data_IF_365682065735
#
_entry.id   IF_365682065735
#
_cell.length_a   1.000
_cell.length_b   1.000
_cell.length_c   1.000
_cell.angle_alpha   90.00
_cell.angle_beta   90.00
_cell.angle_gamma   90.00
#
_symmetry.space_group_name_H-M   'P 1'
#
loop_
_entity.id
_entity.type
_entity.pdbx_description
1 polymer ?
#
# COMPACT_ATOMS: atom_id res chain seq x y z
N UNK A 1 8.82 -26.25 20.44
CA UNK A 1 7.67 -25.25 19.85
C UNK A 1 7.22 -25.77 18.59
N UNK A 2 5.94 -26.55 18.47
CA UNK A 2 5.47 -26.99 17.24
C UNK A 2 4.54 -26.61 17.15
N UNK A 3 3.84 -25.64 15.88
CA UNK A 3 2.43 -24.81 16.13
C UNK A 3 1.80 -26.01 14.42
N UNK A 4 0.56 -26.42 14.74
CA UNK A 4 -0.54 -27.02 13.90
C UNK A 4 -0.24 -26.02 12.13
N UNK A 5 -0.05 -26.05 10.98
CA UNK A 5 -0.11 -25.29 9.88
C UNK A 5 -1.81 -24.99 9.87
N UNK A 6 -2.25 -23.67 9.95
CA UNK A 6 -3.55 -23.21 9.53
C UNK A 6 -4.22 -23.33 8.35
N UNK A 7 -3.37 -24.05 7.60
CA UNK A 7 -4.05 -24.29 6.17
C UNK A 7 -4.26 -25.53 5.64
N UNK A 8 -5.26 -25.94 5.00
CA UNK A 8 -4.83 -27.57 4.92
C UNK A 8 -4.82 -27.18 3.45
N UNK A 9 -3.19 -27.54 2.85
CA UNK A 9 -2.83 -28.04 1.69
C UNK A 9 -1.42 -28.06 1.67
N UNK A 10 -0.82 -28.54 0.87
CA UNK A 10 0.09 -29.06 0.07
C UNK A 10 1.35 -28.03 0.75
N UNK A 11 2.77 -28.34 1.35
CA UNK A 11 3.58 -27.30 2.08
C UNK A 11 4.78 -27.34 0.62
N UNK A 12 4.66 -26.28 -0.12
CA UNK A 12 5.72 -26.01 -0.92
C UNK A 12 7.33 -25.88 -0.71
N UNK A 13 6.99 -25.19 0.01
CA UNK A 13 8.94 -24.57 0.77
C UNK A 13 8.61 -23.47 1.99
N UNK A 14 9.59 -23.60 2.72
CA UNK A 14 9.91 -23.09 4.22
C UNK A 14 10.93 -21.75 4.37
N UNK A 15 10.79 -20.75 4.27
CA UNK A 15 12.24 -19.47 4.46
C UNK A 15 12.34 -19.46 5.93
N UNK A 16 13.42 -19.90 6.32
CA UNK A 16 13.81 -19.16 7.39
C UNK A 16 14.39 -17.47 6.98
N UNK A 17 14.35 -16.88 7.88
CA UNK A 17 14.62 -15.60 8.14
C UNK A 17 15.12 -15.07 9.78
N UNK A 18 16.14 -13.78 9.77
CA UNK A 18 15.81 -13.79 11.24
C UNK A 18 15.99 -11.87 10.72
N UNK A 19 15.04 -11.27 11.68
CA UNK A 19 14.86 -9.69 11.53
C UNK A 19 14.74 -9.30 12.86
N UNK A 20 15.63 -8.42 12.90
CA UNK A 20 15.55 -7.28 14.70
C UNK A 20 15.81 -8.41 16.01
N UNK A 21 16.55 -9.18 15.34
CA UNK A 21 16.52 -10.35 16.91
C UNK A 21 15.52 -11.02 16.90
N UNK A 22 14.75 -11.22 16.35
CA UNK A 22 14.25 -12.44 15.84
C UNK A 22 13.82 -13.45 14.77
N UNK A 23 13.45 -14.68 15.12
CA UNK A 23 13.45 -15.80 13.75
C UNK A 23 11.91 -15.17 13.81
N UNK A 24 11.78 -15.70 12.14
CA UNK A 24 10.44 -16.09 11.29
C UNK A 24 10.95 -17.30 10.36
N UNK A 25 9.70 -18.16 10.36
CA UNK A 25 10.21 -19.15 9.41
C UNK A 25 8.01 -18.52 8.74
N UNK A 26 8.70 -18.81 7.17
CA UNK A 26 7.31 -18.27 6.57
C UNK A 26 7.27 -19.90 5.59
N UNK A 27 6.21 -20.38 5.84
CA UNK A 27 5.71 -21.61 5.17
C UNK A 27 5.02 -21.25 4.11
N UNK A 28 5.25 -21.64 2.76
CA UNK A 28 4.26 -21.79 1.51
C UNK A 28 3.62 -22.74 1.43
N UNK A 29 2.12 -22.54 1.24
CA UNK A 29 1.23 -23.81 1.08
C UNK A 29 0.22 -23.16 -0.21
N UNK A 30 0.25 -24.81 -0.81
CA UNK A 30 -0.97 -24.60 -2.26
C UNK A 30 -1.71 -24.99 -1.46
N UNK A 31 -2.90 -24.24 -1.65
CA UNK A 31 -4.28 -24.12 -1.34
C UNK A 31 -4.89 -24.30 -2.48
N UNK A 32 -6.19 -25.51 -2.46
CA UNK A 32 -7.24 -24.65 -3.37
C UNK A 32 -8.10 -23.69 -2.18
N UNK A 33 -8.08 -22.88 -3.45
CA UNK A 33 -9.53 -21.57 -2.69
C UNK A 33 -10.81 -21.33 -3.81
N UNK A 34 -12.00 -21.24 -3.27
CA UNK A 34 -12.73 -20.97 -3.89
C UNK A 34 -13.30 -19.48 -3.74
N UNK A 35 -12.63 -18.72 -4.85
CA UNK A 35 -13.34 -17.55 -4.85
C UNK A 35 -14.67 -17.42 -4.91
N UNK A 36 -15.26 -16.48 -3.61
CA UNK A 36 -16.36 -16.27 -3.39
C UNK A 36 -16.70 -15.32 -4.51
N UNK A 37 -18.75 -15.61 -4.67
CA UNK A 37 -18.88 -14.17 -5.52
C UNK A 37 -19.29 -12.74 -4.43
N UNK A 38 -18.76 -12.06 -4.84
CA UNK A 38 -19.15 -10.70 -3.83
C UNK A 38 -20.28 -10.18 -4.55
N UNK A 39 -21.04 -9.99 -3.25
CA UNK A 39 -22.49 -9.51 -3.50
C UNK A 39 -22.38 -7.49 -2.56
N UNK A 40 -20.93 -6.85 -2.97
CA UNK A 40 -20.67 -5.87 -2.45
C UNK A 40 -21.10 -4.37 -3.57
N UNK A 41 -21.05 -3.88 -2.87
CA UNK A 41 -20.99 -2.44 -3.47
C UNK A 41 -19.91 -2.05 -4.43
N UNK A 42 -19.81 -0.82 -4.69
CA UNK A 42 -19.04 -0.28 -5.62
C UNK A 42 -18.17 1.51 -4.75
N UNK A 43 -16.86 1.16 -4.35
CA UNK A 43 -16.56 2.23 -3.32
C UNK A 43 -15.48 3.30 -4.27
N UNK A 44 -14.95 4.17 -4.28
CA UNK A 44 -13.90 4.89 -4.55
C UNK A 44 -13.03 5.16 -3.28
N UNK A 45 -11.85 5.36 -3.76
CA UNK A 45 -10.95 5.59 -2.54
C UNK A 45 -9.89 6.88 -2.88
N UNK A 46 -9.82 7.89 -2.45
CA UNK A 46 -9.14 8.83 -2.53
C UNK A 46 -7.57 8.65 -1.41
N UNK A 47 -6.78 8.90 -1.61
CA UNK A 47 -5.89 8.41 -0.69
C UNK A 47 -5.01 9.44 -0.70
N UNK A 48 -4.10 9.93 0.36
CA UNK A 48 -4.03 11.26 1.14
C UNK A 48 -2.75 11.31 2.42
N UNK A 49 -2.23 12.05 2.31
CA UNK A 49 -1.01 12.14 3.39
C UNK A 49 -1.46 12.77 4.72
N UNK A 50 -2.34 13.44 4.70
CA UNK A 50 -2.94 14.26 5.92
C UNK A 50 -4.11 13.28 6.48
N UNK A 51 -4.49 12.64 5.73
CA UNK A 51 -5.75 10.98 6.01
C UNK A 51 -5.12 10.38 5.06
N UNK A 52 -5.60 9.49 5.65
CA UNK A 52 -4.77 7.86 4.62
C UNK A 52 -5.86 7.55 3.27
N UNK A 53 -6.80 7.59 3.85
CA UNK A 53 -7.99 7.30 2.98
C UNK A 53 -9.19 8.06 2.81
N UNK A 54 -9.98 8.28 1.88
CA UNK A 54 -11.65 8.62 2.03
C UNK A 54 -12.12 8.09 1.04
N UNK A 55 -13.16 7.30 1.85
CA UNK A 55 -13.87 6.67 1.23
C UNK A 55 -15.36 7.33 0.88
N UNK A 56 -15.95 6.89 -0.75
CA UNK A 56 -17.15 7.65 -1.16
C UNK A 56 -18.56 7.61 -0.63
N UNK A 57 -18.24 6.44 0.06
CA UNK A 57 -19.16 6.33 1.49
C UNK A 57 -19.20 7.18 2.73
N UNK A 58 -18.42 8.17 2.99
CA UNK A 58 -17.82 8.67 3.96
C UNK A 58 -16.85 8.48 4.57
N UNK A 59 -16.56 7.11 4.67
CA UNK A 59 -15.42 6.88 5.86
C UNK A 59 -13.85 6.97 5.55
N UNK A 60 -13.69 7.71 6.63
CA UNK A 60 -12.50 8.03 6.66
C UNK A 60 -11.40 7.35 7.09
N UNK A 61 -10.18 6.84 7.11
CA UNK A 61 -9.19 6.12 7.74
C UNK A 61 -7.67 7.33 7.47
N UNK A 62 -7.89 7.66 8.77
CA UNK A 62 -6.46 8.65 9.68
C UNK A 62 -5.19 8.14 9.22
N UNK A 63 -4.46 9.02 8.86
CA UNK A 63 -2.95 8.41 8.71
C UNK A 63 -1.99 8.20 10.11
N UNK A 64 -1.78 7.36 10.90
CA UNK A 64 -0.86 7.16 12.15
C UNK A 64 0.24 8.08 12.44
N UNK A 65 0.53 7.80 11.09
CA UNK A 65 1.70 8.85 11.36
C UNK A 65 2.87 7.87 12.22
N UNK A 66 3.39 7.01 12.01
CA UNK A 66 3.80 5.92 13.47
C UNK A 66 4.89 6.92 13.50
N UNK A 67 5.91 6.83 12.26
CA UNK A 67 7.63 7.22 11.80
C UNK A 67 7.54 8.96 12.31
N UNK A 68 6.98 9.12 11.71
CA UNK A 68 6.69 10.92 12.63
C UNK A 68 6.68 10.95 14.55
N UNK A 69 5.55 10.12 14.83
CA UNK A 69 5.87 9.53 16.30
C UNK A 69 7.01 9.10 16.98
N UNK A 70 7.93 8.33 16.35
CA UNK A 70 9.17 7.73 17.00
C UNK A 70 10.02 8.22 16.43
N UNK A 71 10.41 9.51 15.81
CA UNK A 71 11.15 9.75 15.02
C UNK A 71 12.48 10.67 16.16
N UNK A 72 11.99 11.17 17.41
CA UNK A 72 12.71 11.45 18.55
C UNK A 72 13.59 10.11 18.90
N UNK A 73 12.94 9.21 19.05
CA UNK A 73 13.82 7.90 19.19
C UNK A 73 14.52 7.33 18.31
N UNK A 74 14.13 6.92 16.97
CA UNK A 74 14.80 7.10 15.86
C UNK A 74 16.56 7.71 16.11
N UNK A 75 16.00 9.16 15.99
CA UNK A 75 17.50 10.10 15.65
C UNK A 75 18.44 9.87 17.26
N UNK A 76 17.50 9.94 18.40
CA UNK A 76 18.52 9.30 19.61
C UNK A 76 19.57 8.30 19.52
N UNK A 77 18.90 7.29 18.71
CA UNK A 77 19.77 5.89 18.77
C UNK A 77 20.15 5.50 18.01
N UNK A 78 19.93 6.87 16.64
CA UNK A 78 20.93 6.80 15.32
C UNK A 78 22.44 7.53 15.69
N UNK A 79 22.24 8.79 16.53
CA UNK A 79 23.40 9.55 17.03
C UNK A 79 23.79 8.47 18.04
N UNK A 80 23.35 7.53 19.07
CA UNK A 80 23.95 6.87 19.90
C UNK A 80 24.69 5.92 19.10
N UNK A 81 24.62 5.23 17.89
CA UNK A 81 25.18 4.48 17.18
C UNK A 81 26.28 5.04 16.77
N UNK A 82 26.31 5.86 16.02
CA UNK A 82 27.10 6.47 15.19
C UNK A 82 28.10 7.37 15.72
N UNK A 83 28.43 7.11 17.07
CA UNK A 83 29.13 7.42 18.14
C UNK A 83 29.88 6.40 18.65
N UNK A 84 29.52 5.35 18.12
CA UNK A 84 30.46 3.84 18.99
C UNK A 84 31.52 3.30 17.41
N UNK A 85 32.01 2.97 17.83
CA UNK A 85 33.13 1.98 17.39
C UNK A 85 32.32 1.12 16.25
N UNK A 86 32.71 1.07 15.20
CA UNK A 86 31.74 -0.04 14.45
C UNK A 86 32.34 -1.39 14.76
N UNK A 87 31.96 -2.73 14.85
CA UNK A 87 32.46 -4.22 15.13
C UNK A 87 32.43 -3.81 16.79
N UNK A 88 32.29 -3.15 17.58
CA UNK A 88 32.27 -3.38 19.11
C UNK A 88 31.13 -3.97 19.55
N UNK A 89 31.29 -4.63 20.86
CA UNK A 89 30.26 -4.97 21.24
C UNK A 89 28.87 -4.01 21.68
N UNK A 90 29.58 -3.16 21.94
CA UNK A 90 28.44 -1.68 22.31
C UNK A 90 27.90 -1.28 21.36
N UNK A 91 28.33 -1.00 19.60
CA UNK A 91 27.99 -0.83 18.40
C UNK A 91 26.72 -2.06 18.01
N UNK A 92 26.92 -3.10 18.34
CA UNK A 92 26.36 -4.85 18.12
C UNK A 92 24.88 -4.04 18.78
N UNK A 93 24.85 -3.59 20.04
CA UNK A 93 24.02 -3.54 21.32
C UNK A 93 23.04 -1.95 20.56
N UNK A 94 23.42 -1.41 20.65
CA UNK A 94 23.17 0.34 19.77
C UNK A 94 22.21 -0.26 18.43
N UNK A 95 22.96 -1.33 17.81
CA UNK A 95 22.67 -1.59 16.31
C UNK A 95 21.27 -2.12 16.04
N UNK A 96 21.21 -2.90 17.18
CA UNK A 96 19.78 -4.19 17.53
C UNK A 96 18.64 -3.23 18.41
N UNK A 97 19.15 -2.08 19.19
CA UNK A 97 18.14 -1.62 19.68
C UNK A 97 17.45 -0.71 18.79
N UNK A 98 18.48 -0.07 17.60
CA UNK A 98 17.74 1.08 16.36
C UNK A 98 16.67 0.08 15.60
N UNK A 99 17.28 -1.53 14.94
CA UNK A 99 16.64 -2.14 14.25
C UNK A 99 15.28 -2.66 14.77
N UNK A 100 15.46 -3.08 15.89
CA UNK A 100 14.35 -2.80 16.80
C UNK A 100 13.12 -2.16 16.90
N UNK A 101 13.81 -0.72 16.98
CA UNK A 101 12.43 0.35 16.92
C UNK A 101 12.03 0.21 15.59
N UNK A 102 12.98 0.74 14.57
CA UNK A 102 12.81 0.56 13.27
C UNK A 102 11.53 -0.69 12.84
N UNK A 103 12.15 -2.13 13.23
CA UNK A 103 10.66 -3.17 13.10
C UNK A 103 9.38 -3.01 13.73
N UNK A 104 9.12 -2.17 14.64
CA UNK A 104 8.46 -2.32 15.52
C UNK A 104 7.58 -0.91 15.21
N UNK A 105 8.02 0.23 14.25
CA UNK A 105 7.32 1.03 13.40
C UNK A 105 6.79 0.63 12.02
N UNK A 106 7.69 -0.62 11.64
CA UNK A 106 7.09 -1.00 10.32
C UNK A 106 5.97 -1.86 10.34
N UNK A 107 5.94 -2.72 11.36
CA UNK A 107 4.82 -3.46 11.98
C UNK A 107 3.59 -3.07 12.26
N UNK A 108 3.55 -1.75 13.08
CA UNK A 108 2.71 -0.73 13.46
C UNK A 108 1.97 -0.50 11.80
N UNK A 109 2.60 0.44 11.21
CA UNK A 109 2.27 0.40 9.70
C UNK A 109 1.66 -0.54 8.84
N UNK A 110 2.65 -1.88 8.37
CA UNK A 110 1.62 -2.84 8.12
C UNK A 110 0.37 -3.23 8.82
N UNK A 111 0.07 -3.85 9.98
CA UNK A 111 -1.11 -3.48 10.90
C UNK A 111 -1.69 -2.54 10.64
N UNK A 112 -1.75 -1.36 10.51
CA UNK A 112 -2.88 -0.47 10.07
C UNK A 112 -3.24 -0.48 8.71
N UNK A 113 -2.38 -0.57 7.93
CA UNK A 113 -2.54 -1.02 6.00
C UNK A 113 -3.65 -1.98 6.21
N UNK A 114 -3.29 -3.09 7.02
CA UNK A 114 -4.07 -4.47 6.45
C UNK A 114 -5.60 -4.44 7.24
N UNK A 115 -5.16 -4.11 8.24
CA UNK A 115 -7.16 -3.75 8.97
C UNK A 115 -7.59 -3.08 7.98
N UNK A 116 -7.11 -2.02 7.43
CA UNK A 116 -8.08 -1.12 5.91
C UNK A 116 -7.77 -1.81 5.19
N UNK A 117 -7.19 -2.23 4.55
CA UNK A 117 -7.48 -2.87 2.78
C UNK A 117 -8.23 -4.12 3.25
N UNK A 118 -7.89 -4.92 4.41
CA UNK A 118 -9.19 -6.22 4.71
C UNK A 118 -10.77 -5.70 4.69
N UNK A 119 -11.00 -4.82 5.30
CA UNK A 119 -12.08 -4.08 5.49
C UNK A 119 -12.76 -3.81 4.41
N UNK A 120 -11.85 -2.73 3.17
CA UNK A 120 -12.40 -2.60 1.49
C UNK A 120 -12.95 -3.98 1.36
N UNK A 121 -11.69 -4.33 1.27
CA UNK A 121 -11.90 -5.77 0.11
C UNK A 121 -13.17 -6.99 0.82
N UNK A 122 -13.55 -6.51 1.93
CA UNK A 122 -14.53 -7.58 2.65
C UNK A 122 -15.93 -6.76 2.15
N UNK A 123 -16.22 -5.47 1.87
CA UNK A 123 -17.35 -4.80 2.04
C UNK A 123 -17.65 -4.50 0.49
N UNK A 124 -16.57 -4.71 -0.33
CA UNK A 124 -16.82 -3.85 -2.05
C UNK A 124 -16.16 -4.90 -2.88
N UNK A 125 -17.54 -5.53 -3.71
CA UNK A 125 -17.00 -5.91 -4.65
C UNK A 125 -16.21 -5.42 -5.43
N UNK A 126 -16.35 -3.41 -5.77
CA UNK A 126 -15.47 -3.01 -6.71
C UNK A 126 -14.85 -1.72 -5.73
N UNK A 127 -13.55 -1.74 -5.99
CA UNK A 127 -13.01 -0.68 -5.40
C UNK A 127 -12.23 0.11 -6.02
N UNK A 128 -12.45 1.27 -6.53
CA UNK A 128 -11.89 2.46 -7.07
C UNK A 128 -10.36 3.24 -6.38
N UNK A 129 -9.36 2.75 -7.09
CA UNK A 129 -8.15 3.96 -6.55
C UNK A 129 -7.24 4.65 -7.87
N UNK A 130 -6.91 5.71 -7.21
CA UNK A 130 -5.88 6.89 -8.38
C UNK A 130 -4.74 5.64 -8.22
N UNK A 131 -4.04 5.43 -9.80
CA UNK A 131 -3.04 5.54 -9.81
C UNK A 131 -1.93 6.31 -9.42
N UNK A 132 -1.59 6.74 -8.53
CA UNK A 132 -0.75 7.48 -7.78
C UNK A 132 0.88 7.63 -8.56
N UNK A 133 1.46 8.13 -9.17
CA UNK A 133 2.95 8.16 -9.17
C UNK A 133 3.56 8.51 -7.99
N UNK A 134 3.89 7.28 -6.83
CA UNK A 134 4.62 7.29 -5.50
C UNK A 134 5.85 7.70 -5.78
N UNK A 135 6.45 6.92 -6.80
CA UNK A 135 7.78 7.36 -7.12
C UNK A 135 8.68 8.22 -7.55
N UNK A 136 7.78 9.80 -8.08
CA UNK A 136 7.54 10.48 -8.35
C UNK A 136 7.32 11.56 -6.64
N UNK A 137 6.37 10.90 -6.07
CA UNK A 137 5.82 11.75 -4.81
C UNK A 137 7.25 11.66 -3.51
N UNK A 138 8.00 10.53 -4.06
CA UNK A 138 8.92 9.72 -2.73
C UNK A 138 10.52 11.07 -3.59
N UNK A 139 10.60 11.18 -4.86
CA UNK A 139 11.67 12.01 -5.07
C UNK A 139 11.57 13.77 -4.57
N UNK A 140 10.50 14.22 -4.14
CA UNK A 140 10.06 15.58 -3.14
C UNK A 140 10.86 15.10 -2.13
N UNK A 141 12.12 15.66 -1.38
CA UNK A 141 12.29 15.03 0.17
C UNK A 141 11.49 15.93 1.06
N UNK A 142 10.55 16.84 0.34
CA UNK A 142 9.65 17.57 1.60
C UNK A 142 8.76 17.05 2.10
N UNK A 143 8.38 16.04 1.34
CA UNK A 143 6.98 15.11 1.00
C UNK A 143 7.17 13.70 1.35
N UNK A 144 8.56 13.09 1.15
CA UNK A 144 9.47 11.80 1.00
C UNK A 144 8.53 11.09 2.57
N UNK A 145 9.14 11.49 3.63
CA UNK A 145 8.66 10.69 4.45
C UNK A 145 7.42 11.00 4.91
N UNK A 146 6.43 11.73 4.46
CA UNK A 146 4.93 11.58 4.76
C UNK A 146 4.05 10.82 3.86
N UNK A 147 4.79 10.59 2.73
CA UNK A 147 3.94 9.74 1.67
C UNK A 147 4.92 8.06 1.32
N UNK A 148 6.28 8.13 2.44
CA UNK A 148 6.42 6.59 2.83
C UNK A 148 5.80 6.37 4.10
N UNK A 149 5.51 6.99 5.42
CA UNK A 149 4.52 6.77 6.28
C UNK A 149 2.96 6.69 5.77
N UNK A 150 2.29 7.38 4.75
CA UNK A 150 0.89 6.67 3.48
C UNK A 150 1.50 5.42 3.09
N UNK A 151 2.76 5.03 2.84
CA UNK A 151 2.45 4.04 1.78
C UNK A 151 2.10 3.46 0.83
N UNK A 152 1.48 3.84 -0.07
CA UNK A 152 0.20 4.08 -1.12
C UNK A 152 0.60 3.40 -1.69
N UNK A 153 1.69 2.74 -2.14
CA UNK A 153 2.00 1.63 -3.12
C UNK A 153 1.41 0.00 -2.51
N UNK A 154 1.86 0.00 -0.93
CA UNK A 154 1.44 -0.89 -0.54
C UNK A 154 0.19 -1.59 -0.10
N UNK A 155 -1.02 0.10 0.24
CA UNK A 155 -2.39 -0.12 -0.25
C UNK A 155 -2.65 -0.72 -1.43
N UNK A 156 -2.55 0.19 -2.59
CA UNK A 156 -2.30 -0.53 -3.71
C UNK A 156 -2.65 -1.79 -4.17
N UNK A 157 -1.41 -2.63 -3.52
CA UNK A 157 -1.02 -4.17 -3.62
C UNK A 157 -1.46 -4.95 -2.53
N UNK A 158 -1.90 -4.28 -1.50
CA UNK A 158 -2.53 -5.23 -0.49
C UNK A 158 -4.09 -5.05 -1.17
N UNK A 159 -4.72 -3.86 -1.67
CA UNK A 159 -5.65 -4.33 -2.12
C UNK A 159 -6.10 -5.44 -3.20
N UNK A 160 -5.12 -5.08 -4.25
CA UNK A 160 -4.90 -5.79 -5.26
C UNK A 160 -5.31 -7.38 -4.95
N UNK A 161 -4.44 -8.05 -3.92
CA UNK A 161 -4.43 -9.29 -3.64
C UNK A 161 -5.92 -10.08 -2.64
N UNK A 162 -6.37 -9.02 -2.03
CA UNK A 162 -7.34 -9.27 -1.09
C UNK A 162 -8.65 -8.85 -2.02
N UNK A 163 -8.84 -8.32 -2.71
CA UNK A 163 -10.14 -8.24 -3.81
C UNK A 163 -10.06 -9.35 -3.93
N UNK A 164 -9.18 -9.91 -5.04
CA UNK A 164 -9.47 -11.43 -6.12
C UNK A 164 -9.33 -12.50 -4.67
N UNK A 165 -9.23 -12.23 -3.25
CA UNK A 165 -9.40 -13.12 -2.54
C UNK A 165 -10.84 -13.02 -2.09
N UNK A 166 -11.76 -11.92 -1.80
CA UNK A 166 -13.16 -12.12 -1.88
C UNK A 166 -13.63 -12.27 -2.96
N UNK A 167 -12.96 -12.27 -4.06
CA UNK A 167 -13.80 -12.22 -5.25
C UNK A 167 -14.47 -10.77 -5.79
N UNK A 168 -13.99 -9.88 -5.38
CA UNK A 168 -13.72 -8.50 -5.62
C UNK A 168 -12.74 -8.07 -6.47
N UNK A 169 -13.00 -6.87 -6.77
CA UNK A 169 -11.69 -6.21 -8.32
C UNK A 169 -11.27 -4.94 -7.91
N UNK A 170 -10.06 -4.26 -7.88
CA UNK A 170 -9.83 -3.29 -8.06
C UNK A 170 -9.24 -2.66 -9.47
N UNK A 171 -10.68 -1.23 -9.49
CA UNK A 171 -10.31 -0.40 -10.76
C UNK A 171 -9.51 0.31 -10.69
N UNK A 172 -7.89 0.53 -11.06
CA UNK A 172 -7.69 2.21 -10.94
C UNK A 172 -7.66 3.31 -12.20
N UNK A 173 -7.82 4.12 -11.64
CA UNK A 173 -8.05 5.26 -12.08
C UNK A 173 -7.03 5.77 -12.38
N UNK A 174 -6.96 6.56 -13.86
CA UNK A 174 -5.63 7.23 -13.92
C UNK A 174 -5.14 8.69 -13.41
N UNK A 175 -4.04 8.74 -12.80
CA UNK A 175 -3.62 9.73 -12.25
C UNK A 175 -4.36 11.15 -12.71
N UNK A 176 -4.50 11.24 -14.38
CA UNK A 176 -4.79 12.72 -15.01
C UNK A 176 -5.96 13.00 -14.87
N UNK A 177 -6.96 12.17 -14.72
CA UNK A 177 -8.73 12.02 -14.15
C UNK A 177 -8.60 13.23 -12.66
N UNK A 178 -9.16 14.13 -13.53
CA UNK A 178 -9.73 15.13 -12.59
C UNK A 178 -10.26 15.01 -11.21
N UNK A 179 -10.40 13.91 -10.42
CA UNK A 179 -11.02 13.64 -9.30
C UNK A 179 -11.03 14.69 -9.06
N UNK A 180 -10.36 15.41 -8.37
CA UNK A 180 -10.35 16.58 -7.38
C UNK A 180 -11.05 17.68 -7.35
N UNK A 181 -10.83 17.94 -9.10
CA UNK A 181 -11.38 19.29 -9.69
C UNK A 181 -12.72 19.21 -10.65
N UNK A 182 -13.51 18.03 -10.12
CA UNK A 182 -14.56 17.84 -10.66
C UNK A 182 -15.56 17.53 -9.90
N UNK A 183 -16.61 18.16 -9.77
CA UNK A 183 -18.09 18.33 -9.39
C UNK A 183 -18.75 16.73 -9.12
N UNK A 184 -18.80 15.83 -8.19
CA UNK A 184 -19.43 14.12 -8.12
C UNK A 184 -20.72 14.90 -8.16
N UNK A 185 -21.61 15.70 -8.45
CA UNK A 185 -22.89 16.02 -9.03
C UNK A 185 -23.59 16.48 -10.18
N UNK A 186 -23.14 17.05 -11.22
CA UNK A 186 -22.66 17.30 -12.49
C UNK A 186 -21.95 17.51 -12.89
N UNK A 187 -21.15 17.26 -12.77
CA UNK A 187 -19.27 17.41 -13.86
C UNK A 187 -18.69 18.83 -14.09
N UNK A 188 -19.24 19.54 -13.16
CA UNK A 188 -18.55 20.60 -13.53
C UNK A 188 -16.67 21.17 -12.87
N UNK A 189 -16.07 21.42 -14.27
CA UNK A 189 -14.33 21.39 -13.57
C UNK A 189 -14.24 22.90 -13.28
N UNK A 190 -13.17 22.42 -11.83
CA UNK A 190 -12.82 24.01 -11.21
C UNK A 190 -11.69 23.47 -12.35
N UNK A 191 -11.39 24.81 -12.57
CA UNK A 191 -9.81 25.22 -13.13
C UNK A 191 -9.25 25.22 -12.36
N UNK A 192 -9.18 26.36 -11.38
CA UNK A 192 -8.65 26.77 -10.33
C UNK A 192 -8.66 26.32 -9.18
N UNK A 193 -8.12 25.02 -8.81
CA UNK A 193 -8.23 24.68 -7.49
C UNK A 193 -7.14 24.67 -6.67
N UNK A 194 -6.40 24.86 -5.38
CA UNK A 194 -5.18 25.19 -4.76
C UNK A 194 -5.19 23.94 -3.93
N UNK A 195 -3.96 23.58 -3.57
CA UNK A 195 -3.83 22.36 -2.11
C UNK A 195 -4.48 22.68 -1.14
N UNK A 196 -4.50 24.00 -0.60
CA UNK A 196 -5.35 24.54 0.75
C UNK A 196 -6.86 24.66 0.57
N UNK A 197 -7.57 24.73 -0.49
CA UNK A 197 -8.82 24.48 -0.52
C UNK A 197 -9.25 22.88 0.37
N UNK A 198 -9.58 22.82 1.25
CA UNK A 198 -10.34 22.07 1.48
C UNK A 198 -12.02 21.12 1.86
N UNK A 199 -12.56 22.55 1.12
CA UNK A 199 -14.17 22.46 1.12
C UNK A 199 -14.39 22.51 -0.37
N UNK A 200 -15.11 21.82 -1.20
CA UNK A 200 -15.39 21.80 -2.33
C UNK A 200 -16.90 22.68 -2.48
N UNK A 201 -16.83 23.57 -3.00
CA UNK A 201 -18.12 24.37 -3.45
C UNK A 201 -18.07 24.66 -5.25
N UNK A 202 -19.29 23.69 -5.65
CA UNK A 202 -19.40 23.52 -7.44
C UNK A 202 -20.48 24.94 -7.45
N UNK A 203 -19.52 26.23 -8.26
CA UNK A 203 -20.23 27.65 -8.96
C UNK A 203 -21.61 26.81 -9.59
N UNK A 204 -21.59 25.79 -10.35
CA UNK A 204 -22.77 25.05 -11.55
C UNK A 204 -23.94 24.72 -10.57
N UNK A 205 -23.95 24.09 -9.61
CA UNK A 205 -24.72 22.99 -8.83
C UNK A 205 -24.98 23.55 -7.37
N UNK A 206 -23.97 24.58 -6.86
CA UNK A 206 -24.45 24.68 -5.71
C UNK A 206 -24.04 23.53 -4.61
N UNK A 207 -23.53 22.68 -5.20
CA UNK A 207 -22.68 21.77 -3.83
C UNK A 207 -21.92 22.11 -3.22
N UNK A 208 -21.87 21.64 -1.82
CA UNK A 208 -20.59 21.86 -0.80
C UNK A 208 -20.47 20.28 -0.57
N UNK A 209 -19.15 20.55 0.23
CA UNK A 209 -18.74 19.10 0.42
C UNK A 209 -17.18 19.27 0.70
N UNK A 210 -16.84 18.39 1.64
CA UNK A 210 -15.30 18.08 1.89
C UNK A 210 -14.82 17.66 0.36
N UNK A 211 -13.74 17.72 -0.13
CA UNK A 211 -12.78 18.08 -1.37
C UNK A 211 -12.61 16.28 -1.34
N UNK A 212 -11.91 15.94 -0.46
CA UNK A 212 -11.54 14.45 -0.40
C UNK A 212 -12.54 13.37 -0.97
N UNK A 213 -13.87 13.93 -0.14
CA UNK A 213 -14.69 13.17 -0.28
C UNK A 213 -15.62 13.26 -1.96
N UNK A 214 -15.42 14.54 -2.25
CA UNK A 214 -15.46 14.78 -3.71
C UNK A 214 -14.83 13.85 -4.74
N UNK A 215 -13.38 14.06 -4.46
CA UNK A 215 -12.42 13.05 -4.92
C UNK A 215 -13.31 11.58 -5.16
N UNK A 216 -13.24 10.99 -3.76
CA UNK A 216 -13.52 9.30 -4.00
C UNK A 216 -14.46 9.54 -4.48
N UNK A 217 -15.91 9.89 -4.30
CA UNK A 217 -17.11 10.01 -5.30
C UNK A 217 -16.77 10.46 -6.82
N UNK A 218 -16.13 10.64 -7.35
CA UNK A 218 -15.87 10.89 -8.28
C UNK A 218 -14.43 9.47 -9.45
N UNK A 219 -13.87 9.28 -8.10
CA UNK A 219 -13.25 7.97 -8.57
C UNK A 219 -13.93 6.72 -8.34
N UNK A 220 -15.18 6.44 -7.66
CA UNK A 220 -16.20 5.29 -7.94
C UNK A 220 -16.96 5.44 -9.20
N UNK A 221 -17.31 7.03 -9.62
CA UNK A 221 -18.10 6.93 -10.80
C UNK A 221 -17.17 6.34 -12.13
N UNK A 222 -16.09 6.56 -11.72
CA UNK A 222 -15.12 6.55 -13.14
C UNK A 222 -14.56 5.06 -13.18
N UNK A 223 -14.53 4.89 -12.08
CA UNK A 223 -14.21 3.33 -11.69
C UNK A 223 -14.98 2.35 -12.61
N UNK A 224 -16.58 2.95 -12.10
CA UNK A 224 -17.32 2.18 -12.78
C UNK A 224 -18.12 1.93 -14.31
N UNK A 225 -17.39 3.33 -14.74
CA UNK A 225 -17.51 3.86 -16.29
C UNK A 225 -16.21 2.87 -16.76
N UNK A 226 -14.95 3.06 -15.98
CA UNK A 226 -14.40 2.05 -16.90
C UNK A 226 -14.71 0.91 -17.03
N UNK A 227 -14.96 0.00 -16.10
CA UNK A 227 -15.72 -1.43 -15.68
C UNK A 227 -16.43 -1.38 -17.14
N UNK A 228 -17.38 -0.96 -17.05
CA UNK A 228 -18.35 -0.46 -18.51
C UNK A 228 -18.56 -0.96 -19.70
N UNK A 229 -17.08 0.27 -20.14
CA UNK A 229 -16.40 0.28 -21.62
C UNK A 229 -15.39 -0.91 -21.90
N UNK A 230 -15.70 -1.85 -20.84
CA UNK A 230 -14.33 -2.92 -21.41
C UNK A 230 -15.70 -3.73 -22.08
N UNK A 231 -15.53 -3.74 -23.62
CA UNK A 231 -16.07 -4.59 -24.51
C UNK A 231 -15.97 -6.21 -23.87
N UNK A 232 -17.19 -6.80 -23.53
CA UNK A 232 -16.94 -8.29 -22.94
C UNK A 232 -16.54 -9.18 -24.24
N UNK A 233 -15.36 -9.04 -24.51
CA UNK A 233 -14.06 -9.69 -25.05
C UNK A 233 -13.66 -11.01 -24.34
N UNK A 234 -14.46 -12.12 -24.52
CA UNK A 234 -14.35 -13.25 -24.01
C UNK A 234 -12.83 -13.55 -22.96
N UNK A 235 -12.77 -14.05 -21.73
CA UNK A 235 -12.09 -14.98 -21.09
C UNK A 235 -10.95 -15.45 -21.73
N UNK A 236 -10.06 -14.63 -21.88
CA UNK A 236 -8.07 -14.97 -22.21
C UNK A 236 -7.68 -14.90 -21.36
N UNK A 237 -7.73 -16.44 -20.59
CA UNK A 237 -7.12 -17.12 -19.97
C UNK A 237 -5.56 -17.05 -19.73
N UNK A 238 -5.21 -15.63 -18.43
CA UNK A 238 -3.55 -15.35 -18.32
C UNK A 238 -3.05 -17.00 -18.12
N UNK A 239 -2.35 -17.60 -19.25
CA UNK A 239 -1.67 -18.51 -18.96
C UNK A 239 -0.17 -18.14 -18.22
N UNK A 240 0.01 -18.53 -16.84
CA UNK A 240 0.99 -18.32 -16.63
C UNK A 240 1.97 -19.10 -17.02
N UNK A 241 2.70 -19.29 -18.29
CA UNK A 241 3.94 -20.19 -18.53
C UNK A 241 4.53 -20.66 -17.48
N UNK A 242 4.64 -21.72 -16.93
CA UNK A 242 5.70 -22.49 -16.27
C UNK A 242 6.09 -23.75 -17.25
N UNK A 243 7.14 -24.03 -17.30
CA UNK A 243 7.83 -24.50 -17.90
C UNK A 243 9.42 -23.91 -18.60
N UNK A 244 10.33 -24.00 -17.74
CA UNK A 244 11.64 -25.18 -17.72
C UNK A 244 11.97 -25.73 -18.44
N UNK A 245 13.51 -25.21 -18.77
CA UNK A 245 14.45 -26.32 -19.38
C UNK A 245 15.71 -26.08 -18.80
N UNK A 246 16.72 -26.46 -18.66
CA UNK A 246 18.16 -26.27 -18.21
C UNK A 246 19.19 -26.23 -18.72
N UNK A 247 20.08 -25.17 -18.54
CA UNK A 247 21.72 -25.49 -18.72
C UNK A 247 23.07 -24.46 -18.40
N UNK A 248 24.07 -24.78 -17.82
CA UNK A 248 24.77 -23.65 -16.94
C UNK A 248 25.60 -22.59 -18.05
N UNK A 249 25.84 -21.71 -17.13
CA UNK A 249 27.56 -21.51 -17.56
C UNK A 249 27.57 -20.31 -16.43
N UNK A 250 28.96 -20.40 -16.09
CA UNK A 250 29.75 -19.41 -15.04
C UNK A 250 29.76 -18.20 -14.99
N UNK A 251 29.54 -17.26 -13.88
CA UNK A 251 30.44 -15.94 -13.85
C UNK A 251 29.46 -14.67 -14.09
N UNK A 252 29.65 -13.40 -13.05
CA UNK A 252 30.50 -13.05 -12.19
C UNK A 252 29.43 -12.04 -11.40
N UNK A 253 29.98 -11.32 -10.21
CA UNK A 253 30.09 -10.93 -9.28
C UNK A 253 29.37 -9.52 -9.33
N UNK A 254 28.30 -9.00 -8.42
CA UNK A 254 28.04 -7.54 -7.79
C UNK A 254 26.32 -7.04 -8.59
N UNK A 255 25.50 -7.34 -8.13
CA UNK A 255 24.88 -5.99 -8.13
C UNK A 255 24.16 -5.60 -6.62
N UNK A 256 24.54 -5.05 -5.70
CA UNK A 256 23.89 -4.57 -4.50
C UNK A 256 22.59 -3.95 -4.43
N UNK A 257 21.03 -4.76 -4.42
CA UNK A 257 19.80 -3.88 -3.81
C UNK A 257 20.45 -2.83 -2.85
N UNK A 258 19.71 -1.57 -2.91
CA UNK A 258 20.17 -0.60 -2.15
C UNK A 258 18.53 -0.53 -1.59
N UNK A 259 18.42 -0.69 -0.09
CA UNK A 259 17.08 -0.71 0.74
C UNK A 259 17.29 0.86 0.73
N UNK A 260 16.21 2.02 0.82
CA UNK A 260 16.05 2.71 0.97
C UNK A 260 16.46 3.26 2.53
N UNK A 261 17.08 2.73 3.61
CA UNK A 261 17.79 3.62 4.52
C UNK A 261 19.13 3.03 4.07
N UNK A 262 19.86 4.34 3.94
CA UNK A 262 21.21 4.54 3.74
C UNK A 262 22.09 3.72 5.15
N UNK A 263 21.95 2.74 5.36
CA UNK A 263 23.25 2.09 6.11
C UNK A 263 23.26 0.38 5.81
N UNK A 264 24.12 0.23 5.28
CA UNK A 264 25.15 -1.38 5.27
C UNK A 264 24.94 -1.77 6.41
N UNK A 265 24.35 -2.95 6.85
CA UNK A 265 24.13 -3.85 7.76
C UNK A 265 24.44 -5.00 6.62
N UNK A 266 25.56 -5.96 6.72
CA UNK A 266 25.72 -7.40 6.37
C UNK A 266 25.33 -8.14 7.56
#
# INVERSE_FOLDING_TARGET
>A
MTEALRLQGKIMSAVISSRAGWWFVSIAVEVEHDVPTHNGGAVGIDLGIKTLATCSDGVVFENQKHYRQTLGRIKSLSKGLSRKGEGSQNWGKHARKLAKAHYRIACQRQGTLHKMTTSLARRYALVGLEDLNTKGMLSNHCLAQAVSDASFFEVKRQLLYKAEQYGGYVQLVSQWYPSSKTCHACGWIKEDLTLDERVWVCEQCGVITERDLNAALNIRTEALRLLTDVPVVASSGHKFACGAESAGSRCVESETFCDEAGTRML
#
